data_IF_292361907394
#
_entry.id   IF_292361907394
#
_cell.length_a   1.000
_cell.length_b   1.000
_cell.length_c   1.000
_cell.angle_alpha   90.00
_cell.angle_beta   90.00
_cell.angle_gamma   90.00
#
_symmetry.space_group_name_H-M   'P 1'
#
loop_
_entity.id
_entity.type
_entity.pdbx_description
1 polymer ?
#
# COMPACT_ATOMS: atom_id res chain seq x y z
N UNK A 1 -15.21 17.25 3.75
CA UNK A 1 -14.16 16.75 3.23
C UNK A 1 -13.52 16.64 2.14
N UNK A 2 -14.40 15.60 1.40
CA UNK A 2 -14.21 15.72 -0.37
C UNK A 2 -13.64 16.97 -1.06
N UNK A 3 -14.58 17.88 -0.76
CA UNK A 3 -13.97 19.80 -1.52
C UNK A 3 -12.77 20.38 -1.21
N UNK A 4 -12.04 19.68 -0.01
CA UNK A 4 -10.86 20.11 0.27
C UNK A 4 -9.41 19.26 -0.43
N UNK A 5 -10.17 18.09 -0.46
CA UNK A 5 -9.55 16.83 -1.40
C UNK A 5 -8.98 17.05 -2.70
N UNK A 6 -10.26 17.49 -3.23
CA UNK A 6 -10.25 18.41 -4.70
C UNK A 6 -9.85 19.55 -5.10
N UNK A 7 -9.80 20.14 -3.97
CA UNK A 7 -8.88 21.59 -3.95
C UNK A 7 -7.26 21.58 -3.88
N UNK A 8 -6.73 20.43 -3.01
CA UNK A 8 -5.39 20.33 -2.94
C UNK A 8 -4.36 18.92 -3.99
N UNK A 9 -3.39 19.18 -4.35
CA UNK A 9 -2.49 18.46 -4.90
C UNK A 9 -2.26 17.32 -4.70
N UNK A 10 -1.86 16.94 -3.59
CA UNK A 10 -1.17 15.91 -2.59
C UNK A 10 -2.06 15.12 -1.59
N UNK A 11 -1.67 14.23 -1.26
CA UNK A 11 -2.50 13.16 0.14
C UNK A 11 -2.76 14.59 1.41
N UNK A 12 -3.11 14.57 2.65
CA UNK A 12 -3.20 15.03 3.52
C UNK A 12 -2.95 14.04 4.67
N UNK A 13 -2.81 14.64 5.82
CA UNK A 13 -2.99 14.46 7.05
C UNK A 13 -3.99 14.58 7.68
N UNK A 14 -5.09 13.77 8.27
CA UNK A 14 -5.94 14.10 8.66
C UNK A 14 -6.27 15.42 9.41
N UNK A 15 -5.32 15.99 10.41
CA UNK A 15 -4.90 17.31 10.93
C UNK A 15 -5.39 18.25 10.30
N UNK A 16 -4.75 18.30 8.71
CA UNK A 16 -4.74 19.28 7.46
C UNK A 16 -6.19 19.90 6.83
N UNK A 17 -7.27 18.09 7.03
CA UNK A 17 -8.36 17.92 6.62
C UNK A 17 -9.28 18.89 7.40
N UNK A 18 -8.92 18.92 9.16
CA UNK A 18 -9.48 19.43 9.87
C UNK A 18 -9.30 21.06 10.28
N UNK A 19 -7.61 21.49 9.88
CA UNK A 19 -7.44 22.72 9.73
C UNK A 19 -7.70 23.48 8.57
N UNK A 20 -7.78 22.77 7.39
CA UNK A 20 -8.45 23.39 5.57
C UNK A 20 -10.24 23.70 6.54
N UNK A 21 -10.49 22.29 6.73
CA UNK A 21 -12.21 22.74 7.14
C UNK A 21 -12.34 23.93 8.13
N UNK A 22 -11.65 24.03 9.04
CA UNK A 22 -11.86 25.59 9.86
C UNK A 22 -11.60 26.53 9.30
N UNK A 23 -10.45 26.49 8.40
CA UNK A 23 -10.04 27.97 7.73
C UNK A 23 -11.07 28.33 6.52
N UNK A 24 -11.66 26.94 5.67
CA UNK A 24 -12.49 27.67 4.52
C UNK A 24 -14.55 27.46 5.14
N UNK A 25 -14.07 26.63 5.64
CA UNK A 25 -15.80 26.30 6.15
C UNK A 25 -16.09 26.93 8.27
N UNK A 26 -15.13 27.63 8.03
CA UNK A 26 -15.33 28.30 9.75
C UNK A 26 -15.75 26.90 11.07
N UNK A 27 -15.88 25.49 10.21
CA UNK A 27 -16.10 24.75 11.50
C UNK A 27 -14.90 23.78 12.00
N UNK A 28 -14.92 23.77 13.40
CA UNK A 28 -14.36 23.55 14.03
C UNK A 28 -14.46 21.76 14.19
N UNK A 29 -14.00 20.69 13.62
CA UNK A 29 -14.10 19.42 13.51
C UNK A 29 -13.18 18.86 14.63
N UNK A 30 -12.98 17.83 15.28
CA UNK A 30 -12.27 16.81 15.55
C UNK A 30 -11.35 15.74 14.78
N UNK A 31 -10.20 16.07 15.02
CA UNK A 31 -9.52 15.09 14.26
C UNK A 31 -10.23 13.50 14.28
N UNK A 32 -10.84 13.23 15.21
CA UNK A 32 -11.56 11.78 15.43
C UNK A 32 -12.57 11.58 14.67
N UNK A 33 -13.19 12.69 14.60
CA UNK A 33 -14.33 12.83 14.40
C UNK A 33 -14.30 12.67 12.14
N UNK A 34 -13.08 13.65 12.03
CA UNK A 34 -12.66 13.65 10.41
C UNK A 34 -12.20 12.71 10.21
N UNK A 35 -11.60 11.48 11.00
CA UNK A 35 -10.70 9.92 10.79
C UNK A 35 -12.52 9.67 10.75
N UNK A 36 -13.12 9.11 11.53
CA UNK A 36 -14.14 8.73 11.32
C UNK A 36 -15.39 8.85 10.05
N UNK A 37 -15.42 9.96 9.27
CA UNK A 37 -15.88 10.45 8.09
C UNK A 37 -14.82 9.91 6.98
N UNK A 38 -13.20 10.15 7.25
CA UNK A 38 -12.52 10.14 6.15
C UNK A 38 -12.50 8.48 5.53
N UNK A 39 -11.92 7.52 7.13
CA UNK A 39 -12.21 6.16 7.36
C UNK A 39 -12.92 5.56 6.06
N UNK A 40 -14.02 5.60 6.45
CA UNK A 40 -15.41 4.54 5.61
C UNK A 40 -15.49 4.94 4.39
N UNK A 41 -15.22 6.42 3.89
CA UNK A 41 -15.99 6.60 2.68
C UNK A 41 -14.67 6.30 1.47
N UNK A 42 -15.83 5.78 0.37
CA UNK A 42 -15.23 5.06 -0.31
C UNK A 42 -14.25 5.77 -1.12
N UNK A 43 -14.54 7.25 -1.39
CA UNK A 43 -13.83 7.76 -2.30
C UNK A 43 -12.20 8.34 -1.68
N UNK A 44 -11.84 7.72 -1.04
CA UNK A 44 -11.09 8.85 -0.44
C UNK A 44 -9.96 7.35 -0.18
N UNK A 45 -8.92 7.73 -0.81
CA UNK A 45 -7.73 6.13 -0.77
C UNK A 45 -7.23 6.38 0.95
N UNK A 46 -6.91 5.61 0.95
CA UNK A 46 -6.10 5.43 2.68
C UNK A 46 -4.40 5.14 2.36
N UNK A 47 -3.78 6.23 3.17
CA UNK A 47 -1.84 5.81 2.63
C UNK A 47 -0.85 5.71 4.42
N UNK A 48 -1.76 5.82 5.24
CA UNK A 48 -1.25 5.47 6.33
C UNK A 48 -1.12 6.25 7.49
N UNK A 49 -1.40 6.43 8.52
CA UNK A 49 -0.81 6.93 9.34
C UNK A 49 -1.84 8.57 9.56
N UNK A 50 -3.43 8.15 9.28
CA UNK A 50 -4.50 8.93 8.77
C UNK A 50 -4.04 10.08 7.98
N UNK A 51 -3.25 9.44 6.61
CA UNK A 51 -3.10 10.16 5.47
C UNK A 51 -4.35 9.82 4.72
N UNK A 52 -5.11 10.64 3.85
CA UNK A 52 -5.96 10.31 3.16
C UNK A 52 -5.99 11.17 1.48
N UNK A 53 -6.26 10.92 0.83
CA UNK A 53 -6.19 11.27 -0.72
C UNK A 53 -7.37 10.86 -1.60
N UNK A 54 -7.42 11.30 -2.94
CA UNK A 54 -8.63 10.84 -3.80
C UNK A 54 -7.40 9.96 -4.88
N UNK A 55 -7.92 9.70 -5.37
CA UNK A 55 -7.24 8.29 -6.19
C UNK A 55 -6.12 8.98 -7.20
N UNK A 56 -6.68 10.45 -8.22
CA UNK A 56 -5.82 11.08 -8.65
C UNK A 56 -4.44 11.85 -8.03
N UNK A 57 -4.08 11.54 -6.87
CA UNK A 57 -3.33 11.63 -5.90
C UNK A 57 -2.19 10.35 -6.21
N UNK A 58 -2.50 9.33 -6.81
CA UNK A 58 -1.32 8.24 -7.14
C UNK A 58 -1.63 7.32 -5.69
N UNK A 59 -2.57 7.37 -5.06
CA UNK A 59 -3.40 6.21 -4.09
C UNK A 59 -4.06 5.05 -4.08
N UNK A 60 -3.76 3.82 -3.87
CA UNK A 60 -4.06 2.89 -4.82
C UNK A 60 -5.72 3.15 -4.05
N UNK A 61 -6.58 2.98 -4.64
CA UNK A 61 -8.31 2.91 -4.11
C UNK A 61 -8.66 1.87 -3.52
N UNK A 62 -9.53 1.83 -2.14
CA UNK A 62 -9.92 0.77 -1.62
C UNK A 62 -9.41 0.25 -0.71
N UNK A 63 -7.48 -0.08 -0.20
CA UNK A 63 -7.53 -0.46 1.23
C UNK A 63 -7.46 0.41 2.26
N UNK A 64 -7.92 -0.33 3.11
CA UNK A 64 -7.74 0.20 4.54
C UNK A 64 -6.75 -0.26 5.70
N UNK A 65 -6.18 -1.04 5.15
CA UNK A 65 -4.84 -1.24 5.91
C UNK A 65 -4.27 -1.90 4.98
N UNK A 66 -2.61 -2.38 5.98
CA UNK A 66 -1.45 -2.27 4.69
C UNK A 66 -1.79 -3.80 4.16
N UNK A 67 -1.96 -4.55 5.12
CA UNK A 67 -2.61 -6.28 4.34
C UNK A 67 -3.37 -6.22 3.09
N UNK A 68 -4.45 -4.96 2.91
CA UNK A 68 -4.93 -5.17 1.76
C UNK A 68 -4.24 -4.17 0.62
N UNK A 69 -3.35 -3.49 0.86
CA UNK A 69 -2.55 -2.61 0.31
C UNK A 69 -1.42 -4.14 -0.46
N UNK A 70 -0.85 -4.55 0.36
CA UNK A 70 0.01 -5.57 -0.12
C UNK A 70 -0.84 -6.50 -1.38
N UNK A 71 -2.12 -6.83 -0.81
CA UNK A 71 -2.39 -7.82 -1.75
C UNK A 71 -2.87 -7.20 -3.20
N UNK A 72 -3.22 -5.91 -2.93
CA UNK A 72 -3.57 -5.23 -4.39
C UNK A 72 -1.72 -5.48 -5.27
N UNK A 73 -0.84 -4.79 -4.17
CA UNK A 73 -0.06 -4.96 -5.80
C UNK A 73 0.68 -6.38 -5.49
N UNK A 74 0.78 -7.06 -5.03
CA UNK A 74 1.08 -8.95 -5.16
C UNK A 74 -0.22 -9.57 -6.52
N UNK A 75 -1.12 -9.19 -6.30
CA UNK A 75 -2.25 -9.26 -7.33
C UNK A 75 -1.89 -9.13 -8.78
N UNK A 76 -1.34 -7.58 -8.50
CA UNK A 76 -1.04 -6.87 -9.96
C UNK A 76 0.07 -7.41 -10.50
N UNK A 77 1.04 -7.41 -9.35
CA UNK A 77 2.23 -8.03 -10.17
C UNK A 77 1.85 -9.86 -10.78
N UNK A 78 1.26 -10.73 -9.93
CA UNK A 78 1.59 -12.08 -10.08
C UNK A 78 2.10 -12.84 -9.69
N UNK A 79 3.71 -12.17 -8.80
CA UNK A 79 4.98 -12.82 -8.68
C UNK A 79 4.95 -12.54 -7.17
N UNK A 80 5.70 -13.51 -6.69
CA UNK A 80 5.98 -13.45 -5.04
C UNK A 80 7.28 -12.32 -4.84
N UNK A 81 7.09 -11.30 -3.75
CA UNK A 81 8.11 -10.62 -3.36
C UNK A 81 8.58 -10.98 -2.00
N UNK A 82 9.72 -10.15 -2.11
CA UNK A 82 10.47 -9.93 -0.61
C UNK A 82 9.47 -8.78 0.60
N UNK A 83 9.90 -8.77 1.49
CA UNK A 83 9.13 -7.81 2.26
C UNK A 83 9.78 -6.19 2.11
N UNK A 84 10.81 -6.16 1.43
CA UNK A 84 11.26 -5.02 1.25
C UNK A 84 11.62 -4.22 -0.20
N UNK A 85 10.65 -5.50 -1.09
CA UNK A 85 10.59 -5.15 -2.16
C UNK A 85 9.23 -4.37 -1.87
N UNK A 86 8.15 -5.34 -1.30
CA UNK A 86 6.79 -4.73 -1.03
C UNK A 86 6.61 -3.62 -0.08
N UNK A 87 7.73 -3.49 0.61
CA UNK A 87 7.73 -1.70 1.23
C UNK A 87 7.99 -0.97 0.67
N UNK A 88 9.06 -1.38 -0.71
CA UNK A 88 9.49 0.18 -1.45
C UNK A 88 8.69 0.52 -2.28
N UNK A 89 7.64 -0.87 -3.27
CA UNK A 89 6.90 -0.45 -4.07
C UNK A 89 5.52 0.57 -3.20
N UNK A 90 5.30 0.37 -1.79
CA UNK A 90 4.30 1.32 -1.24
C UNK A 90 4.54 2.61 -0.65
N UNK A 91 5.69 2.89 -0.67
CA UNK A 91 6.29 3.90 0.10
C UNK A 91 6.28 4.84 -1.63
N UNK A 92 7.26 4.18 -2.85
CA UNK A 92 6.51 4.77 -4.05
C UNK A 92 5.08 5.46 -4.33
N UNK A 93 4.37 3.93 -3.63
CA UNK A 93 2.66 5.06 -4.23
C UNK A 93 2.51 5.77 -3.09
N UNK A 94 3.27 5.98 -2.58
CA UNK A 94 2.79 7.15 -1.22
C UNK A 94 2.29 6.66 -0.06
N UNK A 95 2.84 5.99 0.37
CA UNK A 95 1.92 5.02 1.49
C UNK A 95 3.21 5.53 2.68
N UNK A 96 2.87 5.68 3.77
CA UNK A 96 3.46 6.21 4.88
C UNK A 96 3.00 5.33 6.60
N UNK A 97 4.27 4.86 6.79
CA UNK A 97 4.33 3.56 7.86
C UNK A 97 5.90 3.24 8.58
N UNK A 98 5.73 2.44 9.41
CA UNK A 98 6.87 1.58 9.83
C UNK A 98 6.72 0.44 9.36
N UNK A 99 8.02 -0.41 9.07
CA UNK A 99 8.19 -1.68 8.20
C UNK A 99 7.80 -2.54 9.23
N UNK A 100 8.16 -2.56 10.07
CA UNK A 100 7.58 -3.43 11.54
C UNK A 100 5.76 -3.89 11.69
N UNK A 101 5.13 -2.70 10.85
CA UNK A 101 3.55 -2.76 10.86
C UNK A 101 3.23 -3.62 9.15
N UNK A 102 4.30 -2.75 8.38
CA UNK A 102 4.11 -4.11 7.19
C UNK A 102 4.42 -5.29 7.34
N UNK A 103 5.49 -5.73 8.25
CA UNK A 103 6.13 -7.01 8.73
C UNK A 103 4.58 -8.01 9.27
N UNK A 104 4.31 -6.77 10.05
CA UNK A 104 3.33 -8.00 10.98
C UNK A 104 1.94 -7.81 9.92
N UNK A 105 1.73 -6.77 9.10
CA UNK A 105 0.01 -7.03 8.58
C UNK A 105 0.05 -8.26 7.51
N UNK A 106 1.68 -8.44 6.59
CA UNK A 106 1.82 -9.71 5.93
C UNK A 106 1.76 -10.47 6.57
N UNK A 107 2.38 -11.06 7.78
CA UNK A 107 2.57 -12.14 8.38
C UNK A 107 1.02 -12.77 9.12
N UNK A 108 0.49 -12.08 9.31
CA UNK A 108 -0.82 -11.92 10.03
C UNK A 108 -2.11 -12.51 8.74
N UNK A 109 -1.64 -12.40 7.03
CA UNK A 109 -2.82 -12.36 6.85
C UNK A 109 -2.69 -13.61 5.74
N UNK A 110 -4.16 -14.16 6.15
CA UNK A 110 -4.60 -15.38 5.48
C UNK A 110 -4.46 -15.38 3.99
N UNK A 111 -4.00 -14.29 3.78
CA UNK A 111 -4.36 -14.65 2.04
C UNK A 111 -2.89 -14.60 1.33
N UNK A 112 -1.48 -14.35 2.16
CA UNK A 112 -0.20 -13.99 1.68
C UNK A 112 0.42 -14.69 2.55
N UNK A 113 1.07 -15.54 1.61
CA UNK A 113 1.77 -17.22 2.25
C UNK A 113 3.08 -17.28 1.78
N UNK A 114 3.94 -17.15 2.52
CA UNK A 114 5.31 -17.24 2.64
C UNK A 114 6.10 -18.23 1.91
N UNK A 115 7.03 -17.90 1.36
CA UNK A 115 7.62 -18.92 0.26
C UNK A 115 8.81 -19.68 0.80
N UNK A 116 9.15 -20.61 0.53
CA UNK A 116 10.88 -20.94 0.99
C UNK A 116 11.86 -20.61 0.95
N UNK A 117 11.69 -19.40 -0.20
CA UNK A 117 12.76 -18.59 -0.92
C UNK A 117 12.79 -17.33 -0.05
N UNK A 118 12.16 -17.53 0.62
CA UNK A 118 12.28 -16.21 1.68
C UNK A 118 10.81 -15.07 1.26
N UNK A 119 10.39 -15.13 -0.05
CA UNK A 119 9.26 -14.65 -0.29
C UNK A 119 7.61 -14.67 -0.35
N UNK A 120 7.08 -13.20 -0.19
CA UNK A 120 5.79 -13.44 0.18
C UNK A 120 4.38 -13.59 -1.45
N UNK A 121 4.01 -14.33 -1.79
CA UNK A 121 2.72 -14.74 -2.66
C UNK A 121 1.27 -14.27 -2.24
N UNK A 122 0.80 -13.61 -3.15
CA UNK A 122 -1.08 -13.81 -3.03
C UNK A 122 -1.42 -14.87 -3.95
N UNK A 123 -2.42 -15.52 -3.43
CA UNK A 123 -3.05 -16.49 -4.62
C UNK A 123 -3.45 -16.08 -5.62
N UNK A 124 -3.54 -16.30 -6.86
CA UNK A 124 -3.28 -15.87 -8.05
C UNK A 124 -4.86 -16.45 -9.08
N UNK A 125 -5.41 -16.00 -9.74
CA UNK A 125 -6.26 -16.11 -11.00
C UNK A 125 -7.72 -16.00 -10.35
N UNK A 126 -8.97 -16.34 -11.29
CA UNK A 126 -10.12 -15.53 -11.39
C UNK A 126 -10.67 -15.89 -9.64
N UNK A 127 -11.24 -16.99 -9.31
CA UNK A 127 -11.47 -16.72 -7.72
C UNK A 127 -11.08 -15.80 -6.70
N UNK A 128 -9.49 -15.75 -6.63
CA UNK A 128 -8.90 -15.10 -5.73
C UNK A 128 -9.05 -13.20 -5.77
N UNK A 129 -8.99 -12.97 -7.39
CA UNK A 129 -9.47 -11.26 -7.97
C UNK A 129 -10.84 -11.52 -7.64
N UNK A 130 -12.04 -12.34 -7.99
CA UNK A 130 -13.03 -12.08 -6.71
C UNK A 130 -13.03 -12.07 -5.79
N UNK A 131 -12.79 -12.64 -5.08
CA UNK A 131 -12.56 -12.45 -3.64
C UNK A 131 -11.48 -11.11 -2.94
N UNK A 132 -10.57 -10.83 -3.68
CA UNK A 132 -10.35 -9.33 -3.45
C UNK A 132 -10.83 -8.04 -3.94
N UNK A 133 -11.58 -8.57 -4.84
CA UNK A 133 -12.82 -7.05 -5.39
C UNK A 133 -13.76 -7.18 -4.53
N UNK A 134 -14.34 -8.50 -3.32
CA UNK A 134 -15.32 -8.45 -2.50
C UNK A 134 -14.88 -7.48 -0.88
N UNK A 135 -13.17 -7.84 -0.61
CA UNK A 135 -13.17 -7.74 0.45
C UNK A 135 -12.44 -6.08 0.22
N UNK A 136 -12.01 -5.67 -0.84
CA UNK A 136 -11.57 -4.67 -1.39
C UNK A 136 -12.22 -3.77 -2.16
N UNK A 137 -13.28 -2.74 -2.64
CA UNK A 137 -14.12 -2.68 -3.35
C UNK A 137 -13.68 -1.43 -4.18
N UNK A 138 -12.49 -1.75 -4.48
CA UNK A 138 -11.82 -0.78 -5.44
C UNK A 138 -12.67 -0.12 -6.45
N UNK A 139 -13.60 -0.74 -7.27
CA UNK A 139 -14.63 -0.54 -8.69
C UNK A 139 -15.64 -1.29 -8.59
N UNK A 140 -16.78 -0.38 -8.97
CA UNK A 140 -18.47 -1.73 -8.92
C UNK A 140 -17.87 -3.03 -9.70
N UNK A 141 -18.27 -4.08 -9.06
CA UNK A 141 -18.17 -5.16 -10.08
C UNK A 141 -18.91 -5.01 -11.49
N UNK A 142 -19.87 -4.47 -11.97
CA UNK A 142 -20.22 -4.01 -13.10
C UNK A 142 -19.08 -3.47 -14.59
N UNK A 143 -17.65 -2.66 -13.90
CA UNK A 143 -17.16 -1.99 -14.69
C UNK A 143 -15.34 -3.24 -14.14
N UNK A 144 -15.68 -4.12 -14.75
CA UNK A 144 -14.34 -5.05 -15.09
C UNK A 144 -13.16 -4.66 -15.99
N UNK A 145 -13.77 -3.45 -16.86
CA UNK A 145 -12.70 -3.23 -17.65
C UNK A 145 -11.79 -1.94 -17.12
N UNK A 146 -12.58 -1.34 -15.98
CA UNK A 146 -12.25 -0.32 -15.35
C UNK A 146 -10.70 -0.72 -14.26
N UNK A 147 -11.64 -1.86 -13.58
CA UNK A 147 -10.53 -3.24 -12.59
C UNK A 147 -8.86 -3.56 -13.72
N UNK A 148 -9.67 -4.45 -14.75
CA UNK A 148 -8.19 -4.51 -14.98
C UNK A 148 -7.14 -3.32 -15.63
N UNK A 149 -7.37 -2.07 -16.29
CA UNK A 149 -7.18 -0.96 -16.32
C UNK A 149 -6.43 -0.69 -15.19
N UNK A 150 -6.94 -0.63 -13.72
CA UNK A 150 -6.32 -0.17 -12.62
C UNK A 150 -5.15 -1.00 -12.16
N UNK A 151 -5.53 -2.58 -12.98
CA UNK A 151 -4.54 -3.25 -12.21
C UNK A 151 -2.83 -3.36 -13.16
N UNK A 152 -3.80 -3.12 -14.27
CA UNK A 152 -2.24 -3.13 -15.53
C UNK A 152 -1.63 -2.17 -15.48
N UNK A 153 -2.00 -0.79 -14.83
CA UNK A 153 -1.18 0.72 -14.34
C UNK A 153 -0.89 -0.02 -13.43
N UNK A 154 -0.68 -0.26 -12.00
CA UNK A 154 -0.07 -0.92 -11.01
C UNK A 154 0.83 -2.05 -11.21
N UNK A 155 0.71 -2.88 -12.10
CA UNK A 155 1.40 -3.61 -12.65
C UNK A 155 2.63 -3.11 -13.18
N UNK A 156 2.67 -2.22 -13.76
CA UNK A 156 3.11 -1.43 -14.86
C UNK A 156 4.09 -0.76 -13.76
N UNK A 157 3.47 0.11 -12.86
CA UNK A 157 4.14 1.09 -11.71
C UNK A 157 4.90 0.17 -10.80
N UNK A 158 4.37 -0.54 -10.38
CA UNK A 158 5.01 -1.57 -9.65
C UNK A 158 6.68 -2.60 -10.15
N UNK A 159 6.11 -2.84 -11.37
CA UNK A 159 7.55 -3.65 -11.82
C UNK A 159 8.58 -2.56 -12.36
N UNK A 160 8.14 -0.97 -12.71
CA UNK A 160 9.25 0.39 -12.41
C UNK A 160 9.86 -0.13 -11.77
N UNK A 161 9.05 0.51 -10.35
CA UNK A 161 9.79 0.60 -8.87
C UNK A 161 10.53 -0.87 -8.14
N UNK A 162 10.48 -1.74 -8.70
CA UNK A 162 11.50 -2.91 -8.56
C UNK A 162 12.49 -3.05 -9.22
N UNK A 163 12.30 -2.74 -10.88
CA UNK A 163 14.01 -2.48 -11.66
C UNK A 163 14.64 -0.96 -11.24
N UNK A 164 13.50 -0.10 -10.98
CA UNK A 164 14.57 1.06 -10.35
C UNK A 164 15.28 0.70 -8.99
N UNK A 165 14.49 -0.03 -7.98
CA UNK A 165 15.29 -0.50 -6.63
C UNK A 165 16.40 -1.67 -7.20
N UNK A 166 16.71 -2.38 -7.83
CA UNK A 166 17.54 -3.18 -8.20
C UNK A 166 18.48 -2.42 -9.10
N UNK A 167 18.53 -1.44 -9.74
CA UNK A 167 19.43 -0.78 -10.34
C UNK A 167 20.33 0.23 -9.42
N UNK A 168 19.46 0.61 -8.23
CA UNK A 168 19.92 1.45 -7.46
C UNK A 168 20.73 0.38 -6.42
N UNK A 169 20.79 -0.73 -5.56
CA UNK A 169 21.37 -1.67 -5.10
C UNK A 169 22.39 -2.43 -5.91
N UNK A 170 22.29 -2.31 -7.47
CA UNK A 170 23.48 -2.65 -8.27
C UNK A 170 24.35 -1.48 -8.02
N UNK A 171 24.05 -0.58 -8.38
CA UNK A 171 24.63 0.64 -8.45
C UNK A 171 25.36 1.15 -7.20
N UNK A 172 25.37 0.82 -6.11
CA UNK A 172 25.54 1.21 -4.71
C UNK A 172 26.81 -0.09 -4.16
N UNK A 173 27.83 -0.78 -4.96
CA UNK A 173 28.20 -1.84 -5.39
C UNK A 173 27.93 -3.01 -4.05
N UNK A 174 29.11 -3.90 -3.79
CA UNK A 174 28.87 -4.89 -2.54
C UNK A 174 28.46 -4.51 -1.16
N UNK A 175 27.60 -4.64 -0.58
CA UNK A 175 26.48 -3.85 0.62
C UNK A 175 27.27 -3.67 1.52
N UNK A 176 28.70 -4.04 1.71
CA UNK A 176 29.97 -4.00 2.82
C UNK A 176 30.44 -2.40 2.84
N UNK A 177 30.03 -1.68 1.69
CA UNK A 177 30.87 -0.51 2.03
C UNK A 177 30.22 0.60 2.84
N UNK A 178 29.04 0.52 3.23
CA UNK A 178 27.99 1.93 3.78
C UNK A 178 28.19 1.05 5.05
N UNK A 179 28.60 0.07 5.90
CA UNK A 179 28.13 -0.57 7.26
C UNK A 179 26.45 -0.68 7.06
N UNK A 180 25.86 -0.34 6.15
CA UNK A 180 24.35 -1.23 6.32
C UNK A 180 24.29 -2.58 6.10
N UNK A 181 24.43 -3.74 7.09
CA UNK A 181 24.34 -4.50 7.13
C UNK A 181 23.35 -5.49 6.80
N UNK A 182 23.16 -5.41 5.25
CA UNK A 182 22.12 -5.86 4.68
C UNK A 182 22.03 -7.51 4.11
N UNK A 183 22.96 -7.96 5.03
CA UNK A 183 23.30 -9.49 5.40
C UNK A 183 22.98 -9.70 6.98
N UNK A 184 21.71 -9.69 7.29
CA UNK A 184 21.56 -10.61 7.96
C UNK A 184 20.73 -12.20 7.61
N UNK A 185 21.30 -13.19 8.54
CA UNK A 185 21.56 -14.53 7.23
C UNK A 185 20.08 -15.24 6.67
N UNK A 186 19.78 -15.66 5.83
CA UNK A 186 18.85 -16.35 5.48
C UNK A 186 18.84 -17.90 6.85
N UNK A 187 18.32 -17.50 8.09
CA UNK A 187 18.18 -18.89 9.19
C UNK A 187 18.63 -18.37 10.40
N UNK A 188 18.01 -17.78 11.21
CA UNK A 188 18.09 -18.08 12.48
C UNK A 188 17.46 -17.28 13.66
N UNK A 189 15.90 -18.08 12.83
CA UNK A 189 14.61 -18.37 14.34
C UNK A 189 14.69 -19.98 13.87
N UNK A 190 15.45 -20.85 15.22
CA UNK A 190 15.08 -21.77 16.08
C UNK A 190 13.70 -21.44 16.61
N UNK A 191 12.89 -22.51 16.13
CA UNK A 191 12.13 -22.75 16.71
C UNK A 191 11.97 -23.33 18.23
N UNK A 192 11.61 -23.09 19.06
CA UNK A 192 11.98 -23.83 20.00
C UNK A 192 11.29 -25.31 19.88
N UNK A 193 11.44 -26.38 20.49
CA UNK A 193 10.94 -27.65 20.74
C UNK A 193 9.90 -27.57 21.57
#
# INVERSE_FOLDING_TARGET
MYAIACSVPSPLHVRDFVRLAHRDYGRKIGTASANAVLSPDRRFCWAGQGTYALYRHGLLPGPRNLEGASRLVLLAVSEPMTVDALDYCLKQLGYRYNVASLKNAVRSSKWITWQPDGRWAHTVGEAAEAELRREIPVVPDSQHAAWTGLRDVLARDVRGFIAQRSQRLRSLGSPHRFGLNWDEDPGALTLPT
#
